data_IF_070045433097
#
_entry.id   IF_070045433097
#
_cell.length_a   1.000
_cell.length_b   1.000
_cell.length_c   1.000
_cell.angle_alpha   90.00
_cell.angle_beta   90.00
_cell.angle_gamma   90.00
#
_symmetry.space_group_name_H-M   'P 1'
#
loop_
_entity.id
_entity.type
_entity.pdbx_description
1 polymer ?
#
# COMPACT_ATOMS: atom_id res chain seq x y z
N UNK A 1 3.15 -23.19 -8.40
CA UNK A 1 2.73 -22.33 -7.73
C UNK A 1 3.14 -22.48 -5.83
N UNK A 2 3.18 -21.13 -5.62
CA UNK A 2 3.81 -21.49 -4.11
C UNK A 2 2.44 -21.62 -3.28
N UNK A 3 2.93 -22.15 -2.55
CA UNK A 3 1.97 -22.83 -1.05
C UNK A 3 1.00 -21.43 -0.98
N UNK A 4 1.37 -20.48 -0.29
CA UNK A 4 1.08 -19.48 -0.15
C UNK A 4 1.11 -18.02 -1.24
N UNK A 5 0.18 -16.96 -1.40
CA UNK A 5 0.23 -16.21 -1.92
C UNK A 5 -0.31 -14.42 -1.39
N UNK A 6 0.31 -13.61 -1.32
CA UNK A 6 0.62 -12.41 -0.57
C UNK A 6 0.32 -11.31 -1.49
N UNK A 7 -0.69 -10.97 -2.34
CA UNK A 7 -1.26 -9.53 -2.79
C UNK A 7 -0.81 -8.45 -2.12
N UNK A 8 0.28 -7.77 -2.43
CA UNK A 8 0.29 -6.57 -1.65
C UNK A 8 0.19 -5.41 -2.76
N UNK A 9 -0.33 -4.33 -2.08
CA UNK A 9 0.62 -2.82 -2.76
C UNK A 9 0.71 -1.97 -1.49
N UNK A 10 1.96 -1.02 -2.05
CA UNK A 10 2.57 -0.37 -1.32
C UNK A 10 2.81 0.51 -1.75
N UNK A 11 2.98 2.06 -1.42
CA UNK A 11 3.07 3.42 -2.10
C UNK A 11 4.90 3.54 -1.14
N UNK A 12 4.68 3.34 0.62
CA UNK A 12 6.05 4.43 0.93
C UNK A 12 7.14 2.69 1.68
N UNK A 13 6.20 1.88 1.40
CA UNK A 13 6.98 0.27 1.30
C UNK A 13 6.23 -0.22 2.75
N UNK A 14 5.76 0.03 3.61
CA UNK A 14 5.14 -0.55 4.88
C UNK A 14 4.24 -1.80 4.67
N UNK A 15 3.79 -1.87 3.81
CA UNK A 15 2.51 -2.47 3.54
C UNK A 15 3.47 -3.66 2.97
N UNK A 16 4.61 -3.34 2.19
CA UNK A 16 5.29 -4.63 1.48
C UNK A 16 6.54 -5.30 2.63
N UNK A 17 6.86 -4.07 3.58
CA UNK A 17 7.34 -5.37 4.89
C UNK A 17 6.46 -5.63 5.80
N UNK A 18 5.23 -5.45 5.70
CA UNK A 18 4.29 -6.11 6.74
C UNK A 18 3.52 -7.48 6.12
N UNK A 19 3.81 -7.79 4.45
CA UNK A 19 3.82 -8.55 4.01
C UNK A 19 4.56 -9.79 4.15
N UNK A 20 6.20 -9.12 3.43
CA UNK A 20 7.53 -9.69 3.92
C UNK A 20 7.58 -10.45 5.15
N UNK A 21 7.25 -9.80 6.22
CA UNK A 21 7.17 -10.48 7.70
C UNK A 21 6.23 -11.47 8.19
N UNK A 22 5.01 -11.45 7.42
CA UNK A 22 4.06 -12.63 7.08
C UNK A 22 4.69 -13.75 6.24
N UNK A 23 5.11 -13.48 5.17
CA UNK A 23 5.54 -14.38 4.34
C UNK A 23 6.49 -15.31 4.83
N UNK A 24 7.70 -14.64 5.79
CA UNK A 24 8.73 -15.14 6.51
C UNK A 24 8.44 -16.44 7.52
N UNK A 25 7.09 -15.53 7.56
CA UNK A 25 6.58 -17.13 8.94
C UNK A 25 5.86 -18.00 8.36
N UNK A 26 5.24 -17.46 7.24
CA UNK A 26 4.14 -18.79 6.37
C UNK A 26 5.43 -20.07 5.62
N UNK A 27 6.54 -19.23 5.48
CA UNK A 27 7.38 -20.07 4.38
C UNK A 27 6.35 -20.28 3.13
N UNK A 28 7.25 -20.43 1.67
CA UNK A 28 6.83 -20.51 0.57
C UNK A 28 5.94 -19.78 -0.23
N UNK A 29 6.14 -18.55 -0.09
CA UNK A 29 4.98 -17.43 -0.09
C UNK A 29 5.11 -16.33 -1.49
N UNK A 30 4.92 -16.54 -2.21
CA UNK A 30 4.66 -15.12 -3.33
C UNK A 30 4.10 -13.83 -2.74
N UNK A 31 4.86 -12.77 -3.01
CA UNK A 31 4.27 -11.64 -2.58
C UNK A 31 3.83 -11.07 -3.86
N UNK A 32 2.93 -10.87 -4.48
CA UNK A 32 2.69 -10.09 -6.01
C UNK A 32 2.26 -8.52 -5.44
N UNK A 33 3.31 -8.40 -6.45
CA UNK A 33 2.81 -6.55 -6.11
C UNK A 33 1.36 -6.27 -7.14
N UNK A 34 0.29 -5.68 -6.66
CA UNK A 34 -0.94 -4.87 -7.03
C UNK A 34 -0.43 -3.82 -7.67
N UNK A 35 0.16 -3.62 -8.98
CA UNK A 35 0.37 -2.37 -9.71
C UNK A 35 -0.56 -2.95 -10.86
N UNK A 36 -0.29 -1.81 -11.66
CA UNK A 36 -1.09 -2.01 -12.44
C UNK A 36 -0.74 -3.11 -13.96
N UNK A 37 -1.43 -4.05 -13.78
CA UNK A 37 -1.58 -5.13 -14.67
C UNK A 37 -0.64 -6.24 -13.62
N UNK A 38 -0.78 -6.44 -12.98
CA UNK A 38 0.12 -7.72 -12.36
C UNK A 38 -0.13 -9.00 -13.00
N UNK A 39 0.63 -10.05 -13.26
CA UNK A 39 0.16 -11.39 -14.48
C UNK A 39 -0.42 -12.32 -13.73
N UNK A 40 -0.25 -12.29 -12.88
CA UNK A 40 -0.80 -13.47 -11.67
C UNK A 40 -2.07 -12.88 -11.36
N UNK A 41 -3.37 -13.16 -12.04
CA UNK A 41 -4.79 -13.38 -11.85
C UNK A 41 -5.25 -14.66 -10.71
N UNK A 42 -4.60 -15.60 -11.63
CA UNK A 42 -5.41 -17.21 -10.96
C UNK A 42 -4.53 -17.57 -10.45
N UNK A 43 -5.00 -18.29 -8.68
CA UNK A 43 -4.11 -18.24 -7.81
C UNK A 43 -5.30 -19.32 -7.31
N UNK A 44 -5.98 -20.39 -7.96
CA UNK A 44 -6.76 -21.46 -7.53
C UNK A 44 -5.49 -22.27 -6.90
N UNK A 45 -5.42 -23.35 -6.25
CA UNK A 45 -4.54 -24.01 -5.87
C UNK A 45 -3.42 -24.06 -4.66
N UNK A 46 -3.92 -22.23 -3.90
CA UNK A 46 -3.15 -21.40 -3.04
C UNK A 46 -3.82 -21.96 -2.06
N UNK A 47 -2.36 -22.38 -0.66
CA UNK A 47 -3.31 -22.79 0.52
C UNK A 47 -3.70 -21.74 1.16
N UNK A 48 -3.32 -20.48 1.34
CA UNK A 48 -3.69 -19.33 1.49
C UNK A 48 -3.46 -18.22 0.64
N UNK A 49 -4.32 -17.31 0.58
CA UNK A 49 -4.14 -16.09 -0.51
C UNK A 49 -4.47 -14.85 0.62
N UNK A 50 -3.75 -13.68 0.75
CA UNK A 50 -3.63 -12.71 1.59
C UNK A 50 -3.71 -11.41 0.93
N UNK A 51 -4.26 -10.35 1.09
CA UNK A 51 -4.32 -9.28 0.74
C UNK A 51 -3.44 -7.81 1.68
N UNK A 52 -2.72 -7.52 1.29
CA UNK A 52 -1.95 -6.13 2.29
C UNK A 52 -2.01 -4.83 1.79
N UNK A 53 -2.78 -4.12 2.30
CA UNK A 53 -2.55 -3.05 1.55
C UNK A 53 -2.60 -1.82 2.20
N UNK A 54 -2.49 -0.31 1.47
CA UNK A 54 -3.03 1.01 2.86
C UNK A 54 -4.16 1.39 2.46
N UNK A 55 -4.72 1.98 3.50
CA UNK A 55 -6.05 2.51 3.49
C UNK A 55 -5.50 4.53 3.09
N UNK A 56 -6.44 4.62 2.09
CA UNK A 56 -6.24 5.45 1.26
C UNK A 56 -7.31 6.48 1.45
N UNK A 57 -7.36 7.76 2.39
CA UNK A 57 -8.91 8.49 2.46
C UNK A 57 -9.69 7.61 2.87
N UNK A 58 -9.57 7.05 3.87
CA UNK A 58 -10.90 5.95 4.01
C UNK A 58 -11.33 4.71 3.25
N UNK A 59 -10.26 4.52 2.18
CA UNK A 59 -10.59 3.48 1.12
C UNK A 59 -9.59 3.00 0.79
N UNK A 60 -9.76 1.91 -0.45
CA UNK A 60 -8.84 1.03 -0.94
C UNK A 60 -7.86 2.12 -2.02
N UNK A 61 -7.04 1.89 -2.66
CA UNK A 61 -6.57 2.33 -3.58
C UNK A 61 -7.34 2.36 -4.69
N UNK A 62 -7.24 2.88 -5.86
CA UNK A 62 -8.86 1.98 -6.62
C UNK A 62 -8.33 1.28 -7.54
N UNK A 63 -6.62 1.18 -7.79
CA UNK A 63 -5.82 -0.24 -8.43
C UNK A 63 -6.20 -0.97 -8.09
N UNK A 64 -6.62 -1.64 -6.21
CA UNK A 64 -6.74 -3.10 -6.00
C UNK A 64 -7.80 -3.37 -5.85
N UNK A 65 -9.03 -1.88 -5.87
CA UNK A 65 -10.11 -2.95 -5.97
C UNK A 65 -10.61 -3.78 -7.47
N UNK A 66 -10.12 -3.14 -8.30
CA UNK A 66 -10.04 -3.34 -9.67
C UNK A 66 -9.49 -4.59 -10.01
N UNK A 67 -8.54 -4.94 -9.82
CA UNK A 67 -7.52 -5.68 -9.04
C UNK A 67 -8.22 -7.36 -8.79
N UNK A 68 -8.54 -6.63 -7.51
CA UNK A 68 -8.54 -7.98 -6.86
C UNK A 68 -10.62 -8.60 -7.48
N UNK A 69 -11.01 -7.68 -7.96
CA UNK A 69 -12.04 -7.73 -8.68
C UNK A 69 -11.87 -8.98 -9.72
N UNK A 70 -10.69 -9.21 -10.81
CA UNK A 70 -10.56 -10.30 -11.35
C UNK A 70 -9.49 -11.65 -11.52
N UNK A 71 -9.67 -11.46 -9.67
CA UNK A 71 -8.88 -12.43 -9.53
C UNK A 71 -9.37 -13.56 -9.59
N UNK A 72 -9.02 -14.89 -9.51
CA UNK A 72 -9.75 -16.41 -9.67
C UNK A 72 -9.31 -17.00 -8.12
N UNK A 73 -9.68 -16.66 -7.00
CA UNK A 73 -9.58 -17.76 -5.96
C UNK A 73 -10.03 -18.92 -5.57
N UNK A 74 -9.66 -19.97 -5.36
CA UNK A 74 -10.19 -20.98 -4.87
C UNK A 74 -11.10 -21.07 -3.72
N UNK A 75 -12.47 -21.57 -3.58
CA UNK A 75 -13.44 -21.58 -2.30
C UNK A 75 -12.74 -21.97 -0.90
N UNK A 76 -11.54 -22.96 -1.83
CA UNK A 76 -10.85 -23.55 -0.12
C UNK A 76 -9.46 -23.22 0.46
N UNK A 77 -9.83 -22.07 -0.14
CA UNK A 77 -8.80 -21.51 -0.01
C UNK A 77 -9.01 -20.81 1.33
N UNK A 78 -7.53 -20.68 2.59
CA UNK A 78 -7.95 -19.68 3.25
C UNK A 78 -7.33 -18.06 3.40
N UNK A 79 -8.47 -17.41 3.17
CA UNK A 79 -8.07 -15.99 2.29
C UNK A 79 -7.89 -15.43 3.75
N UNK A 80 -7.26 -13.98 3.71
CA UNK A 80 -6.65 -13.06 4.90
C UNK A 80 -6.82 -11.62 4.45
N UNK A 81 -7.04 -10.78 5.07
CA UNK A 81 -6.68 -9.52 4.85
C UNK A 81 -5.33 -8.65 5.98
N UNK A 82 -4.81 -7.57 5.13
CA UNK A 82 -4.46 -6.51 6.17
C UNK A 82 -4.28 -5.38 5.83
N UNK A 83 -5.07 -4.63 6.57
CA UNK A 83 -4.77 -2.59 6.00
C UNK A 83 -3.79 -2.14 7.11
N UNK A 84 -3.09 -1.59 6.15
CA UNK A 84 -2.21 -0.09 6.80
C UNK A 84 -2.90 0.82 6.65
N UNK A 85 -2.67 1.90 7.85
CA UNK A 85 -2.84 2.60 7.78
C UNK A 85 -2.34 3.89 9.00
N UNK A 86 -3.03 5.48 8.93
CA UNK A 86 -2.39 6.45 10.17
C UNK A 86 -3.13 6.31 10.90
N UNK A 87 -4.53 7.13 10.55
CA UNK A 87 -5.65 7.17 11.52
C UNK A 87 -6.57 6.32 11.84
N UNK A 88 -6.97 5.71 10.80
CA UNK A 88 -8.13 4.66 10.99
C UNK A 88 -7.84 3.88 9.63
N UNK A 89 -8.38 2.28 9.87
CA UNK A 89 -8.37 1.86 8.98
C UNK A 89 -9.88 1.71 7.87
N UNK A 90 -10.43 2.90 7.47
CA UNK A 90 -11.36 2.67 6.68
C UNK A 90 -12.44 2.07 6.54
N UNK A 91 -12.99 2.02 5.07
CA UNK A 91 -13.65 1.15 4.86
C UNK A 91 -12.92 -0.05 3.17
N UNK A 92 -11.81 0.14 3.42
CA UNK A 92 -11.34 -0.85 2.33
C UNK A 92 -10.84 -2.40 2.77
N UNK A 93 -10.90 -2.81 4.01
CA UNK A 93 -11.14 -4.16 4.26
C UNK A 93 -12.25 -4.78 4.02
N UNK A 94 -13.39 -3.99 4.32
CA UNK A 94 -14.96 -4.31 4.15
C UNK A 94 -15.74 -4.63 2.54
N UNK A 95 -14.92 -3.91 1.98
CA UNK A 95 -14.62 -3.58 0.42
C UNK A 95 -14.00 -5.07 -0.21
N UNK A 96 -12.62 -5.40 0.06
CA UNK A 96 -11.94 -6.46 -0.03
C UNK A 96 -13.23 -7.75 0.39
N UNK A 97 -13.23 -7.87 1.61
CA UNK A 97 -14.46 -8.98 2.00
C UNK A 97 -15.39 -9.17 0.85
N UNK A 98 -16.42 -7.73 0.46
CA UNK A 98 -17.00 -8.19 -0.61
C UNK A 98 -16.79 -8.71 -1.96
N UNK A 99 -15.77 -8.77 -2.17
CA UNK A 99 -15.02 -9.25 -3.47
C UNK A 99 -14.87 -10.83 -3.36
N UNK A 100 -13.86 -10.82 -2.21
CA UNK A 100 -13.42 -12.49 -1.48
C UNK A 100 -13.64 -12.21 -0.10
N UNK A 101 -14.70 -12.90 0.09
CA UNK A 101 -14.39 -13.48 1.50
C UNK A 101 -13.49 -13.77 2.42
N UNK A 102 -13.32 -12.82 3.50
CA UNK A 102 -12.18 -13.08 4.31
C UNK A 102 -12.45 -13.84 5.39
N UNK A 103 -11.72 -15.03 5.77
CA UNK A 103 -11.18 -15.89 7.00
C UNK A 103 -10.64 -14.75 7.96
N UNK A 104 -9.98 -14.21 8.21
CA UNK A 104 -9.24 -13.44 8.75
C UNK A 104 -9.09 -11.94 8.74
N UNK A 105 -8.93 -10.99 9.71
CA UNK A 105 -8.94 -9.80 8.57
C UNK A 105 -7.57 -9.12 10.13
N UNK A 106 -6.97 -8.04 9.90
CA UNK A 106 -6.36 -6.90 10.63
C UNK A 106 -5.79 -5.87 10.06
N UNK A 107 -5.48 -4.96 11.15
CA UNK A 107 -5.01 -3.41 10.90
C UNK A 107 -3.98 -2.98 11.31
N UNK A 108 -2.87 -2.24 11.31
CA UNK A 108 -1.48 -1.87 11.66
C UNK A 108 -1.76 -0.46 11.55
N UNK A 109 -1.43 -0.12 12.53
CA UNK A 109 -1.48 1.50 12.63
C UNK A 109 0.18 2.05 12.15
N UNK A 110 0.59 2.90 11.26
CA UNK A 110 1.87 3.82 11.17
C UNK A 110 1.54 4.77 11.13
N UNK A 111 1.30 5.73 12.27
CA UNK A 111 0.56 7.23 12.13
C UNK A 111 2.57 7.50 11.83
N UNK A 112 3.44 7.57 11.63
CA UNK A 112 4.92 7.95 10.98
C UNK A 112 4.61 8.07 9.97
N UNK A 113 3.70 7.82 8.86
CA UNK A 113 3.93 8.07 7.11
C UNK A 113 3.08 8.67 6.87
N UNK A 114 1.93 9.43 7.67
CA UNK A 114 1.27 10.65 7.10
C UNK A 114 1.75 11.89 6.46
N UNK A 115 2.12 11.92 5.27
CA UNK A 115 2.11 13.11 4.38
C UNK A 115 1.40 14.04 4.17
N UNK A 116 0.42 13.73 4.26
CA UNK A 116 -0.82 13.76 3.72
C UNK A 116 -1.94 15.03 4.29
N UNK A 117 -1.84 16.19 3.77
CA UNK A 117 -3.12 17.00 3.48
C UNK A 117 -4.08 17.72 4.62
N UNK A 118 -3.35 17.36 6.30
CA UNK A 118 -4.10 18.20 7.06
C UNK A 118 -3.19 18.64 7.54
N UNK A 119 -3.62 19.80 7.87
CA UNK A 119 -2.87 20.93 9.00
C UNK A 119 -2.44 20.22 9.73
N UNK A 120 -1.32 20.22 10.27
CA UNK A 120 -0.74 20.09 11.67
C UNK A 120 -1.28 19.86 12.75
N UNK A 121 -2.28 20.42 13.05
CA UNK A 121 -3.47 20.86 13.95
C UNK A 121 -4.53 19.85 13.80
N UNK A 122 -4.27 19.15 13.00
CA UNK A 122 -5.59 18.01 13.33
C UNK A 122 -5.13 16.61 12.86
N UNK A 123 -3.85 16.09 13.05
CA UNK A 123 -3.54 14.70 13.08
C UNK A 123 -2.99 14.32 14.52
N UNK A 124 -3.68 13.18 14.78
CA UNK A 124 -2.86 12.54 16.42
C UNK A 124 -1.40 12.61 15.88
N UNK A 125 -1.11 12.75 17.64
CA UNK A 125 0.59 12.41 17.51
C UNK A 125 1.41 11.08 16.74
N UNK A 126 2.09 12.21 16.00
CA UNK A 126 2.72 11.63 14.85
C UNK A 126 3.76 10.61 15.57
N UNK A 127 3.91 9.37 15.92
CA UNK A 127 4.57 8.29 16.66
C UNK A 127 6.61 8.86 16.00
N UNK A 128 7.45 8.76 16.92
CA UNK A 128 8.48 8.40 16.20
C UNK A 128 8.56 7.21 14.94
N UNK A 129 9.45 7.75 14.24
CA UNK A 129 9.45 6.10 13.13
C UNK A 129 9.82 4.70 13.63
N UNK A 130 10.85 5.04 13.98
CA UNK A 130 11.38 3.76 14.94
C UNK A 130 10.36 2.53 15.59
N UNK A 131 10.05 3.68 16.59
CA UNK A 131 8.83 3.13 17.62
C UNK A 131 7.35 2.56 16.75
N UNK A 132 7.25 2.88 15.83
CA UNK A 132 5.69 2.17 14.77
C UNK A 132 6.09 1.37 13.99
N UNK A 133 7.54 1.45 13.43
CA UNK A 133 8.40 0.04 12.89
C UNK A 133 7.88 -0.87 13.57
N UNK A 134 8.63 -0.93 14.65
CA UNK A 134 8.66 -1.74 15.94
C UNK A 134 7.69 -1.78 16.24
N UNK A 135 6.64 -1.25 16.34
CA UNK A 135 4.90 -1.91 16.63
C UNK A 135 4.45 -2.51 15.56
N UNK A 136 4.97 -2.40 14.47
CA UNK A 136 4.49 -2.95 13.37
C UNK A 136 5.02 -4.24 13.30
N UNK A 137 6.33 -4.50 13.20
CA UNK A 137 6.88 -5.95 13.30
C UNK A 137 6.11 -6.88 14.03
N UNK A 138 6.18 -6.39 15.41
CA UNK A 138 5.10 -6.98 16.61
C UNK A 138 3.94 -7.01 15.82
N UNK A 139 2.89 -6.45 15.34
CA UNK A 139 1.87 -6.77 15.08
C UNK A 139 1.56 -7.49 13.50
N UNK A 140 2.98 -7.45 13.04
CA UNK A 140 2.62 -8.34 11.89
C UNK A 140 2.83 -9.60 12.09
N UNK A 141 4.28 -9.95 13.35
CA UNK A 141 4.23 -11.63 13.92
C UNK A 141 3.17 -11.96 14.29
N UNK A 142 2.21 -11.51 14.93
CA UNK A 142 1.25 -12.16 15.96
C UNK A 142 0.23 -11.82 14.61
N UNK A 143 -0.01 -11.50 13.49
CA UNK A 143 -1.02 -11.53 12.47
C UNK A 143 -0.70 -12.65 11.70
N UNK A 144 0.68 -13.00 11.61
CA UNK A 144 1.22 -13.99 10.60
C UNK A 144 0.84 -15.42 11.84
N UNK A 145 1.52 -15.63 12.68
CA UNK A 145 0.90 -16.97 13.39
C UNK A 145 -1.01 -16.81 13.42
N UNK A 146 -1.38 -16.02 13.69
CA UNK A 146 -2.75 -15.86 13.57
C UNK A 146 -3.45 -16.38 12.03
N UNK A 147 -2.69 -16.33 11.41
CA UNK A 147 -2.86 -16.87 9.67
C UNK A 147 -1.92 -18.23 9.86
N UNK A 148 -1.14 -18.40 10.04
CA UNK A 148 -0.36 -19.82 10.06
C UNK A 148 -0.91 -20.86 10.51
N UNK A 149 -1.93 -20.44 11.76
CA UNK A 149 -2.59 -21.37 12.67
C UNK A 149 -4.36 -21.39 12.50
N UNK A 150 -4.37 -20.61 11.19
CA UNK A 150 -6.21 -20.57 10.44
C UNK A 150 -7.07 -19.88 11.29
N UNK A 151 -6.75 -19.03 11.99
CA UNK A 151 -7.28 -18.41 13.10
C UNK A 151 -8.85 -18.06 12.20
N UNK A 152 -10.02 -17.95 12.18
CA UNK A 152 -10.77 -17.62 11.57
C UNK A 152 -11.62 -16.19 12.79
N UNK A 153 -12.19 -15.93 11.61
CA UNK A 153 -12.81 -13.88 12.79
C UNK A 153 -14.40 -14.56 12.15
N UNK A 154 -15.39 -14.07 13.34
CA UNK A 154 -17.02 -14.20 12.80
C UNK A 154 -16.88 -12.76 12.55
N UNK A 155 -18.20 -12.67 11.76
CA UNK A 155 -18.90 -11.70 11.39
C UNK A 155 -18.32 -10.99 10.03
N UNK A 156 -18.12 -9.73 9.83
CA UNK A 156 -17.74 -8.70 8.27
C UNK A 156 -16.61 -7.05 9.33
N UNK A 157 -15.91 -6.68 8.42
CA UNK A 157 -15.22 -6.13 8.29
C UNK A 157 -15.67 -4.88 8.72
N UNK A 158 -15.37 -4.01 10.02
CA UNK A 158 -16.27 -2.84 10.15
C UNK A 158 -16.25 -1.82 8.91
N UNK A 159 -17.65 -1.11 8.53
CA UNK A 159 -17.45 0.00 7.84
C UNK A 159 -18.53 0.99 8.21
N UNK A 160 -17.63 2.21 8.19
CA UNK A 160 -18.00 3.62 8.71
C UNK A 160 -18.63 4.28 7.58
N UNK A 161 -19.87 4.65 7.52
CA UNK A 161 -20.44 5.44 6.43
C UNK A 161 -19.83 6.83 6.01
N UNK A 162 -18.55 7.64 7.46
CA UNK A 162 -18.34 8.92 7.03
C UNK A 162 -17.06 8.43 6.35
N UNK A 163 -16.24 6.90 5.85
CA UNK A 163 -15.28 7.00 5.78
C UNK A 163 -15.57 6.39 4.40
N UNK A 164 -16.55 6.19 3.98
CA UNK A 164 -17.33 5.38 2.76
C UNK A 164 -17.04 6.66 1.97
N UNK A 165 -17.74 7.63 2.18
CA UNK A 165 -17.56 9.12 1.73
C UNK A 165 -17.02 9.73 1.38
N UNK A 166 -15.74 9.60 2.20
CA UNK A 166 -14.31 9.91 2.15
C UNK A 166 -13.72 9.43 1.02
N UNK A 167 -14.02 7.85 1.05
CA UNK A 167 -13.40 7.02 0.16
C UNK A 167 -14.28 7.22 -1.18
N UNK A 168 -15.39 7.64 -1.40
CA UNK A 168 -15.69 7.90 -2.44
C UNK A 168 -15.34 9.25 -3.58
N UNK A 169 -14.72 10.06 -2.57
CA UNK A 169 -15.02 11.87 -3.46
C UNK A 169 -13.28 11.79 -3.09
N UNK A 170 -12.25 10.68 -2.74
CA UNK A 170 -10.82 10.59 -3.00
C UNK A 170 -10.33 10.50 -3.95
N UNK A 171 -11.00 9.86 -5.91
CA UNK A 171 -10.47 9.74 -6.69
C UNK A 171 -10.16 10.85 -7.43
N UNK A 172 -11.49 11.99 -7.17
CA UNK A 172 -11.32 13.25 -7.40
C UNK A 172 -10.26 14.13 -6.70
N UNK A 173 -10.61 14.03 -5.52
CA UNK A 173 -9.48 14.61 -4.52
C UNK A 173 -7.59 14.24 -4.68
N UNK A 174 -7.90 13.03 -5.45
CA UNK A 174 -6.23 12.89 -5.60
C UNK A 174 -5.76 13.17 -6.81
N UNK A 175 -6.41 13.63 -7.63
CA UNK A 175 -6.53 13.62 -8.87
C UNK A 175 -6.58 15.79 -9.14
N UNK A 176 -7.11 16.08 -8.26
CA UNK A 176 -6.91 17.94 -7.95
C UNK A 176 -5.13 17.98 -7.37
N UNK A 177 -4.69 17.20 -6.04
CA UNK A 177 -3.65 17.51 -5.77
C UNK A 177 -2.54 16.71 -6.90
N UNK A 178 -2.74 15.72 -7.04
CA UNK A 178 -2.10 15.33 -8.18
C UNK A 178 -1.18 16.52 -9.28
N UNK A 179 -2.10 17.20 -9.68
CA UNK A 179 -2.29 18.76 -10.34
C UNK A 179 -1.19 19.49 -9.91
N UNK A 180 -0.91 19.24 -8.55
CA UNK A 180 -0.16 20.40 -7.98
C UNK A 180 1.42 20.01 -7.64
N UNK A 181 1.38 18.61 -8.33
CA UNK A 181 2.88 17.81 -8.59
C UNK A 181 3.67 18.83 -9.47
N UNK A 182 5.02 19.02 -8.47
CA UNK A 182 5.92 20.05 -9.10
C UNK A 182 7.59 19.09 -9.06
N UNK A 183 8.29 19.77 -9.94
CA UNK A 183 9.55 19.15 -10.30
C UNK A 183 10.72 20.20 -9.85
N UNK A 184 11.18 20.47 -9.01
CA UNK A 184 12.68 20.82 -8.49
C UNK A 184 13.78 21.03 -9.37
N UNK A 185 14.62 21.82 -9.37
CA UNK A 185 15.74 21.79 -10.42
C UNK A 185 16.90 20.87 -9.76
N UNK A 186 16.61 19.80 -8.35
CA UNK A 186 17.57 19.05 -7.82
C UNK A 186 17.03 18.10 -8.53
N UNK A 187 16.35 17.98 -9.26
CA UNK A 187 16.24 16.97 -10.13
C UNK A 187 17.63 16.67 -11.46
N UNK A 188 17.95 14.91 -10.59
CA UNK A 188 18.58 14.93 -11.75
C UNK A 188 18.52 13.73 -12.99
N UNK A 189 17.11 13.68 -13.44
CA UNK A 189 16.90 12.81 -14.13
C UNK A 189 16.92 11.10 -14.09
N UNK A 190 17.53 10.66 -13.32
CA UNK A 190 17.62 9.14 -12.76
C UNK A 190 16.62 7.93 -13.16
N UNK A 191 15.40 8.76 -13.25
CA UNK A 191 14.42 7.46 -13.39
C UNK A 191 14.16 6.78 -12.73
N UNK A 192 14.04 7.30 -11.28
CA UNK A 192 13.73 6.41 -10.37
C UNK A 192 12.30 6.75 -9.87
N UNK A 193 11.71 7.81 -9.76
CA UNK A 193 10.64 7.72 -9.94
C UNK A 193 9.38 7.38 -11.07
N UNK A 194 9.88 7.28 -12.18
CA UNK A 194 9.49 6.86 -13.22
C UNK A 194 8.94 5.15 -12.94
N UNK A 195 10.34 4.52 -12.75
CA UNK A 195 10.20 3.21 -12.49
C UNK A 195 8.85 2.73 -10.96
N UNK A 196 9.34 3.92 -10.18
CA UNK A 196 8.33 3.48 -9.09
C UNK A 196 6.64 3.60 -9.19
N UNK A 197 6.37 4.51 -10.35
CA UNK A 197 5.31 4.87 -10.57
C UNK A 197 4.40 3.70 -11.00
N UNK A 198 3.39 3.32 -10.32
CA UNK A 198 2.20 1.83 -10.77
C UNK A 198 1.25 2.27 -11.87
N UNK A 199 1.89 3.39 -12.23
CA UNK A 199 0.66 3.51 -13.57
C UNK A 199 1.66 4.31 -14.37
N UNK A 200 2.82 4.15 -14.61
CA UNK A 200 3.71 4.49 -15.52
C UNK A 200 3.05 6.18 -16.15
N UNK A 201 3.08 6.65 -15.05
CA UNK A 201 2.38 8.39 -14.99
C UNK A 201 3.50 9.29 -15.07
N UNK A 202 4.90 8.95 -15.21
CA UNK A 202 5.96 9.96 -15.05
C UNK A 202 7.14 9.17 -16.12
N UNK A 203 7.38 10.34 -16.80
CA UNK A 203 8.54 10.05 -18.01
C UNK A 203 9.82 10.59 -17.51
N UNK A 204 11.09 10.41 -18.30
CA UNK A 204 12.29 11.94 -17.91
C UNK A 204 12.20 12.49 -19.43
N UNK A 205 11.96 13.58 -19.39
CA UNK A 205 12.14 14.48 -20.72
C UNK A 205 13.43 15.70 -20.02
N UNK A 206 13.92 15.48 -21.45
CA UNK A 206 15.19 16.76 -20.93
C UNK A 206 16.17 16.42 -19.91
N UNK A 207 16.37 15.30 -19.22
CA UNK A 207 16.79 15.48 -18.33
C UNK A 207 16.35 15.16 -16.76
N UNK A 208 14.88 15.95 -16.73
CA UNK A 208 13.89 15.90 -15.65
C UNK A 208 13.05 15.43 -15.44
N UNK A 209 12.13 15.04 -14.79
CA UNK A 209 10.86 13.97 -14.21
C UNK A 209 9.53 15.18 -14.98
N UNK A 210 9.43 14.48 -15.59
CA UNK A 210 7.82 14.82 -16.38
C UNK A 210 6.46 13.93 -15.82
N UNK A 211 5.39 14.81 -14.71
CA UNK A 211 4.46 14.23 -14.18
C UNK A 211 2.90 14.00 -14.74
N UNK A 212 2.61 13.04 -15.75
CA UNK A 212 1.00 13.56 -15.87
C UNK A 212 0.20 13.13 -15.18
N UNK A 213 -1.26 13.20 -15.63
CA UNK A 213 -2.58 13.60 -15.15
C UNK A 213 -2.92 12.38 -14.11
N UNK A 214 -2.60 11.16 -14.84
CA UNK A 214 -2.58 9.75 -14.03
C UNK A 214 -2.31 9.09 -12.46
N UNK A 215 -2.79 10.36 -12.03
CA UNK A 215 -1.61 9.68 -10.30
C UNK A 215 -2.74 9.65 -9.39
N UNK A 216 -2.64 8.36 -8.67
CA UNK A 216 -3.85 8.19 -8.14
C UNK A 216 -3.21 8.19 -6.27
N UNK A 217 -2.01 9.32 -5.73
CA UNK A 217 -1.58 10.03 -5.36
C UNK A 217 -0.82 8.49 -4.28
N UNK A 218 0.09 8.34 -4.31
CA UNK A 218 0.69 7.13 -3.98
C UNK A 218 1.66 7.37 -2.79
N UNK A 219 2.72 8.53 -3.92
CA UNK A 219 3.83 9.07 -3.57
C UNK A 219 4.76 8.49 -3.24
N UNK A 220 4.61 7.26 -4.34
CA UNK A 220 6.23 6.75 -3.79
C UNK A 220 7.49 7.42 -4.55
N UNK A 221 6.96 7.76 -5.74
CA UNK A 221 7.73 9.18 -6.42
C UNK A 221 8.81 10.46 -5.28
N UNK A 222 7.33 10.92 -4.77
CA UNK A 222 8.13 11.63 -3.61
C UNK A 222 9.11 11.49 -2.70
N UNK A 223 8.01 10.16 -1.78
CA UNK A 223 9.26 9.42 -0.78
C UNK A 223 10.48 8.93 -0.73
N UNK A 224 10.49 8.28 -2.33
CA UNK A 224 12.09 7.34 -2.63
C UNK A 224 13.18 8.38 -3.25
N UNK A 225 12.34 9.72 -3.30
CA UNK A 225 13.42 10.50 -4.46
C UNK A 225 14.80 11.11 -3.08
N UNK A 226 15.62 10.07 -3.54
CA UNK A 226 16.82 11.22 -3.26
C UNK A 226 17.54 12.25 -3.17
N UNK A 227 16.99 12.92 -4.15
CA UNK A 227 17.16 14.51 -4.39
C UNK A 227 15.68 15.30 -3.77
N UNK A 228 14.79 14.75 -3.21
CA UNK A 228 13.68 15.42 -2.38
C UNK A 228 13.38 16.56 -3.47
N UNK A 229 13.58 16.05 -5.08
CA UNK A 229 12.94 16.64 -6.03
C UNK A 229 11.21 16.99 -6.77
N UNK A 230 11.09 16.02 -5.82
CA UNK A 230 9.23 15.70 -6.17
C UNK A 230 8.24 16.03 -5.09
N UNK A 231 7.73 17.48 -5.01
CA UNK A 231 6.78 17.86 -4.63
C UNK A 231 5.54 18.13 -4.46
N UNK A 232 4.58 18.43 -3.39
CA UNK A 232 3.01 18.17 -3.79
C UNK A 232 2.21 19.68 -3.16
N UNK A 233 2.39 20.21 -3.93
CA UNK A 233 2.55 21.76 -3.82
C UNK A 233 3.33 22.11 -2.87
N UNK A 234 3.27 23.75 -2.13
CA UNK A 234 3.96 23.61 -0.85
C UNK A 234 3.66 23.46 0.53
N UNK A 235 3.15 22.45 0.82
CA UNK A 235 2.64 21.83 1.42
C UNK A 235 3.79 20.28 2.03
N UNK A 236 4.51 20.04 1.00
CA UNK A 236 5.45 19.11 1.40
C UNK A 236 6.81 19.77 0.82
N UNK A 237 7.12 20.77 0.76
CA UNK A 237 8.76 21.18 0.66
C UNK A 237 9.33 21.63 1.53
N UNK A 238 8.93 21.67 2.87
CA UNK A 238 9.59 21.71 4.18
C UNK A 238 9.26 19.84 4.73
N UNK A 239 8.55 18.89 4.54
CA UNK A 239 8.14 18.11 4.92
C UNK A 239 9.23 16.96 4.87
N UNK A 240 9.89 16.38 5.85
CA UNK A 240 10.33 15.14 5.90
C UNK A 240 9.66 14.16 5.01
N UNK A 241 11.20 13.46 4.29
CA UNK A 241 10.42 12.35 3.53
C UNK A 241 10.55 11.07 4.26
N UNK A 242 9.46 10.14 4.01
CA UNK A 242 9.51 9.13 4.62
C UNK A 242 9.17 7.71 3.60
N UNK A 243 9.82 6.66 3.98
CA UNK A 243 9.85 5.05 3.44
C UNK A 243 10.09 4.39 4.35
N UNK A 244 9.69 2.81 4.52
CA UNK A 244 9.68 1.98 5.16
C UNK A 244 11.25 1.47 5.19
N UNK A 245 12.36 1.28 6.30
CA UNK A 245 13.63 1.60 5.95
C UNK A 245 14.15 -0.04 5.76
N UNK A 246 13.17 -0.95 5.63
CA UNK A 246 13.78 -2.15 5.54
C UNK A 246 13.09 -2.33 3.52
N UNK A 247 12.87 -1.33 3.09
CA UNK A 247 12.31 -1.47 1.75
C UNK A 247 12.63 -0.67 0.78
N UNK A 248 13.54 -0.95 0.14
CA UNK A 248 14.13 -0.10 -0.93
C UNK A 248 13.23 0.01 -2.46
N UNK A 249 13.41 1.17 -2.72
CA UNK A 249 13.17 1.74 -4.33
C UNK A 249 12.89 0.48 -4.94
N UNK A 250 14.00 -0.59 -5.23
CA UNK A 250 14.24 -1.61 -6.27
C UNK A 250 12.82 -2.65 -5.53
N UNK A 251 12.69 -3.64 -4.24
CA UNK A 251 11.66 -4.32 -4.08
C UNK A 251 10.90 -3.66 -4.23
N UNK A 252 10.19 -2.43 -3.83
CA UNK A 252 8.64 -2.10 -4.82
C UNK A 252 8.52 -2.10 -6.05
N UNK A 253 9.82 -1.99 -7.19
CA UNK A 253 9.70 -2.32 -8.46
C UNK A 253 9.47 -3.78 -9.42
N UNK A 254 9.70 -4.59 -8.16
CA UNK A 254 9.51 -6.00 -8.63
C UNK A 254 7.91 -6.60 -8.79
N UNK A 255 7.67 -6.95 -9.43
CA UNK A 255 6.29 -7.68 -9.63
C UNK A 255 5.94 -8.69 -8.81
N UNK A 256 6.77 -10.01 -8.27
CA UNK A 256 6.74 -10.90 -7.75
C UNK A 256 8.04 -11.25 -7.00
N UNK A 257 8.11 -11.05 -5.52
CA UNK A 257 9.08 -11.48 -4.52
C UNK A 257 8.68 -12.63 -4.06
N UNK A 258 9.91 -13.82 -4.22
CA UNK A 258 9.31 -15.13 -3.46
C UNK A 258 9.92 -15.27 -1.95
N UNK A 259 9.91 -15.90 -0.98
CA UNK A 259 9.95 -15.86 0.15
C UNK A 259 10.06 -17.72 0.71
N UNK A 260 11.04 -17.84 1.04
CA UNK A 260 11.16 -19.04 1.18
C UNK A 260 10.69 -19.91 3.15
#
# INVERSE_FOLDING_TARGET
MSKNVIFCYSGSGNCLDIAKNIAKRLGDTDIVMMRAEPEVKDVRGAKRVGFVFPCYAGGLPGDVEKFVSELRVDPESYTFGVVSYAGYPGVGMAKINDIVPLDYWAGISHQCSCIWLMPHTLMLPMLDASRAQARSEKLAAKIADDVLYVKHLSGRPLSNPVNALEAKAWPMLSGKKAAKMTVTDSCVGCGQCARLCPRGNISIVNGRASIGTNCIGCLSCLQYCTKQAINMGGATVRRERYHNPNVSAADLCQKVIHID
#
